data_IF_627959131483
#
_entry.id   IF_627959131483
#
_cell.length_a   1.000
_cell.length_b   1.000
_cell.length_c   1.000
_cell.angle_alpha   90.00
_cell.angle_beta   90.00
_cell.angle_gamma   90.00
#
_symmetry.space_group_name_H-M   'P 1'
#
loop_
_entity.id
_entity.type
_entity.pdbx_description
1 polymer ?
#
# COMPACT_ATOMS: atom_id res chain seq x y z
N UNK A 1 -5.33 -12.38 16.35
CA UNK A 1 -6.22 -11.36 15.80
C UNK A 1 -6.43 -9.98 16.76
N UNK A 2 -6.10 -9.05 16.63
CA UNK A 2 -6.32 -7.90 17.24
C UNK A 2 -7.60 -7.00 17.50
N UNK A 3 -8.21 -6.88 18.90
CA UNK A 3 -9.46 -6.33 18.85
C UNK A 3 -9.56 -4.98 19.52
N UNK A 4 -10.33 -4.25 19.67
CA UNK A 4 -10.28 -2.58 20.41
C UNK A 4 -10.83 -1.36 20.04
N UNK A 5 -10.76 -0.59 20.70
CA UNK A 5 -11.01 0.81 19.73
C UNK A 5 -9.50 1.73 20.18
N UNK A 6 -9.32 2.57 19.48
CA UNK A 6 -7.59 3.51 19.69
C UNK A 6 -6.66 2.73 19.76
N UNK A 7 -6.51 1.25 19.77
CA UNK A 7 -5.07 0.76 19.68
C UNK A 7 -4.20 1.09 18.74
N UNK A 8 -2.99 1.40 18.56
CA UNK A 8 -1.64 1.17 18.38
C UNK A 8 -0.95 0.17 18.22
N UNK A 9 -0.53 -0.54 17.42
CA UNK A 9 0.55 -1.56 17.23
C UNK A 9 1.59 -1.30 16.85
N UNK A 10 2.96 -0.61 16.83
CA UNK A 10 4.24 -0.32 16.25
C UNK A 10 5.31 -1.28 16.28
N UNK A 11 6.28 -1.22 15.56
CA UNK A 11 7.26 -2.26 15.17
C UNK A 11 7.13 -3.69 15.77
N UNK A 12 6.30 -4.15 15.50
CA UNK A 12 5.75 -5.95 15.07
C UNK A 12 6.36 -6.30 14.17
N UNK A 13 6.57 -6.97 13.91
CA UNK A 13 6.93 -8.23 12.39
C UNK A 13 6.27 -9.16 13.12
N UNK A 14 5.56 -9.51 11.50
CA UNK A 14 4.63 -10.72 11.46
C UNK A 14 5.01 -11.75 10.46
N UNK A 15 5.06 -13.22 10.46
CA UNK A 15 5.85 -13.81 9.58
C UNK A 15 5.51 -15.30 9.85
N UNK A 16 5.65 -15.85 8.86
CA UNK A 16 4.88 -17.53 8.81
C UNK A 16 4.17 -17.91 9.50
N UNK A 17 2.85 -17.23 9.64
CA UNK A 17 1.57 -17.49 9.91
C UNK A 17 1.12 -18.32 8.75
N UNK A 18 0.28 -19.33 9.41
CA UNK A 18 -0.79 -19.94 8.45
C UNK A 18 -2.04 -19.20 7.71
N UNK A 19 -1.88 -18.31 8.56
CA UNK A 19 -3.18 -17.55 7.66
C UNK A 19 -2.79 -15.22 7.62
N UNK A 20 -3.08 -15.02 8.05
CA UNK A 20 -3.18 -13.23 8.64
C UNK A 20 -1.35 -13.35 8.87
N UNK A 21 -0.83 -12.44 8.63
CA UNK A 21 0.01 -12.01 9.99
C UNK A 21 -0.85 -11.30 11.11
N UNK A 22 -1.16 -10.37 10.74
CA UNK A 22 -1.94 -9.73 11.55
C UNK A 22 -3.61 -9.46 10.84
N UNK A 23 -4.59 -9.60 11.85
CA UNK A 23 -6.26 -9.93 11.86
C UNK A 23 -6.68 -8.68 12.62
N UNK A 24 -7.25 -7.76 12.29
CA UNK A 24 -8.01 -6.89 12.93
C UNK A 24 -9.50 -7.38 12.95
N UNK A 25 -10.26 -7.40 14.50
CA UNK A 25 -12.07 -8.30 14.46
C UNK A 25 -12.51 -6.97 13.93
N UNK A 26 -13.54 -7.84 13.23
CA UNK A 26 -14.81 -6.88 12.44
C UNK A 26 -15.72 -5.92 13.08
N UNK A 27 -15.73 -5.27 14.41
CA UNK A 27 -16.18 -4.81 15.41
C UNK A 27 -15.30 -3.59 15.98
N UNK A 28 -13.63 -3.41 15.55
CA UNK A 28 -12.75 -2.88 16.33
C UNK A 28 -12.63 -1.57 15.23
N UNK A 29 -12.34 -0.30 15.62
CA UNK A 29 -12.54 0.79 15.43
C UNK A 29 -11.54 1.89 15.60
N UNK A 30 -10.58 2.68 14.79
CA UNK A 30 -9.25 3.41 14.62
C UNK A 30 -8.00 2.65 15.56
N UNK A 31 -7.73 1.46 14.53
CA UNK A 31 -6.65 0.67 15.14
C UNK A 31 -5.51 1.29 14.33
N UNK A 32 -4.47 1.60 14.83
CA UNK A 32 -3.71 1.68 13.60
C UNK A 32 -1.91 0.80 13.94
N UNK A 33 -1.82 0.31 12.65
CA UNK A 33 -0.46 -0.02 12.91
C UNK A 33 0.77 0.88 12.46
N UNK A 34 2.24 0.75 12.97
CA UNK A 34 3.07 2.06 12.57
C UNK A 34 4.73 1.53 12.66
N UNK A 35 4.98 1.55 11.36
CA UNK A 35 6.16 0.77 11.33
C UNK A 35 6.04 -0.86 11.72
N UNK A 36 4.82 -1.29 11.32
CA UNK A 36 4.92 -2.96 11.05
C UNK A 36 5.43 -3.62 9.47
N UNK A 37 5.64 -4.84 9.61
CA UNK A 37 6.23 -5.79 8.92
C UNK A 37 5.53 -7.24 8.39
N UNK A 38 5.00 -7.28 7.67
CA UNK A 38 4.69 -8.82 7.41
C UNK A 38 4.99 -9.53 6.59
N UNK A 39 5.32 -10.33 6.50
CA UNK A 39 6.12 -11.52 5.81
C UNK A 39 5.84 -12.79 5.17
N UNK A 40 6.49 -13.93 4.31
CA UNK A 40 6.07 -15.35 4.47
C UNK A 40 4.40 -15.64 5.13
N UNK A 41 3.79 -14.61 5.02
CA UNK A 41 2.15 -15.13 5.12
C UNK A 41 1.75 -16.55 4.83
N UNK A 42 0.86 -17.16 5.31
CA UNK A 42 -0.47 -17.62 4.14
C UNK A 42 0.18 -18.82 3.22
N UNK A 43 1.06 -19.43 3.48
CA UNK A 43 2.04 -20.11 2.75
C UNK A 43 1.01 -21.39 1.88
N UNK A 44 0.43 -21.97 3.09
CA UNK A 44 -0.11 -23.26 2.67
C UNK A 44 -1.90 -23.42 2.56
N UNK A 45 -2.21 -22.02 2.96
CA UNK A 45 -4.38 -22.08 2.89
C UNK A 45 -4.66 -20.97 2.27
N UNK A 46 -5.92 -21.82 1.37
CA UNK A 46 -6.81 -21.41 0.55
C UNK A 46 -7.82 -20.45 1.21
N UNK A 47 -7.84 -20.41 2.31
CA UNK A 47 -8.78 -19.84 3.14
C UNK A 47 -8.88 -18.21 3.36
N UNK A 48 -7.66 -17.91 3.82
CA UNK A 48 -7.26 -16.29 4.06
C UNK A 48 -6.31 -15.67 3.12
N UNK A 49 -6.12 -14.82 3.51
CA UNK A 49 -5.70 -13.66 2.58
C UNK A 49 -4.04 -12.67 3.52
N UNK A 50 -2.75 -13.46 2.98
CA UNK A 50 -1.15 -13.04 2.98
C UNK A 50 -1.24 -12.01 4.58
N UNK A 51 -0.94 -10.44 4.11
CA UNK A 51 -0.34 -9.95 4.99
C UNK A 51 -0.85 -9.54 6.36
N UNK A 52 -1.58 -8.47 6.16
CA UNK A 52 -2.69 -8.08 6.78
C UNK A 52 -3.94 -8.05 6.57
N UNK A 53 -4.88 -8.09 7.36
CA UNK A 53 -6.03 -7.86 7.41
C UNK A 53 -6.55 -6.56 8.33
N UNK A 54 -6.90 -5.08 8.18
CA UNK A 54 -7.35 -4.22 8.56
C UNK A 54 -9.10 -4.15 8.73
N UNK A 55 -9.92 -4.92 8.81
CA UNK A 55 -11.57 -4.64 8.57
C UNK A 55 -12.10 -3.23 8.59
N UNK A 56 -11.45 -2.71 7.25
CA UNK A 56 -11.71 -1.86 6.59
C UNK A 56 -11.37 -0.02 7.17
N UNK A 57 -11.25 0.03 8.53
CA UNK A 57 -11.17 0.88 9.53
C UNK A 57 -9.49 1.64 10.45
N UNK A 58 -8.53 0.23 9.62
CA UNK A 58 -7.32 0.21 10.16
C UNK A 58 -6.85 1.14 9.48
N UNK A 59 -5.82 2.04 9.60
CA UNK A 59 -4.46 2.53 9.34
C UNK A 59 -3.77 2.28 9.45
N UNK A 60 -2.76 1.77 8.26
CA UNK A 60 -1.13 1.36 8.26
C UNK A 60 -0.16 2.65 8.08
N UNK A 61 0.92 2.87 8.38
CA UNK A 61 1.66 4.06 8.37
C UNK A 61 3.10 3.26 8.74
N UNK A 62 3.41 3.81 7.51
CA UNK A 62 5.00 3.04 7.44
C UNK A 62 5.55 1.62 7.77
N UNK A 63 4.31 0.64 7.19
CA UNK A 63 4.28 -0.52 7.26
C UNK A 63 4.43 -1.24 5.98
N UNK A 64 5.10 -2.65 5.78
CA UNK A 64 5.54 -3.24 4.52
C UNK A 64 4.70 -4.44 4.66
N UNK A 65 4.67 -4.88 3.35
CA UNK A 65 3.62 -6.06 3.73
C UNK A 65 4.45 -6.90 1.84
N UNK A 66 5.36 -8.17 2.77
CA UNK A 66 6.22 -8.13 1.70
C UNK A 66 6.28 -9.68 1.51
N UNK A 67 6.78 -10.62 -0.06
CA UNK A 67 7.06 -11.78 -0.05
C UNK A 67 6.02 -12.82 0.79
N UNK A 68 4.86 -12.49 0.60
CA UNK A 68 3.54 -13.42 0.88
C UNK A 68 3.28 -14.62 -0.41
N UNK A 69 3.61 -15.96 -0.24
CA UNK A 69 3.53 -16.63 -1.03
C UNK A 69 2.34 -17.33 -1.27
N UNK A 70 1.63 -16.77 -2.55
CA UNK A 70 0.05 -18.00 -2.66
C UNK A 70 -0.55 -17.06 -3.72
N UNK A 71 -1.59 -17.80 -4.49
CA UNK A 71 -2.02 -17.37 -5.73
C UNK A 71 -3.41 -16.80 -4.81
N UNK A 72 -3.78 -16.21 -3.33
CA UNK A 72 -4.20 -15.82 -2.93
C UNK A 72 -4.08 -14.69 -1.77
N UNK A 73 -2.71 -14.89 -1.83
CA UNK A 73 -2.09 -13.63 -0.86
C UNK A 73 -1.93 -12.48 -1.03
N UNK A 74 -3.12 -11.47 -0.18
CA UNK A 74 -2.86 -9.74 -0.60
C UNK A 74 -1.86 -9.60 0.45
N UNK A 75 -0.97 -8.38 0.63
CA UNK A 75 -0.59 -8.03 1.37
C UNK A 75 -1.31 -7.22 2.12
N UNK A 76 -2.04 -6.56 1.66
CA UNK A 76 -2.61 -6.02 2.42
C UNK A 76 -4.45 -5.93 2.18
N UNK A 77 -5.50 -6.15 3.16
CA UNK A 77 -6.61 -6.52 3.05
C UNK A 77 -7.23 -5.76 3.56
N UNK A 78 -8.71 -4.58 3.12
CA UNK A 78 -9.09 -4.11 3.33
C UNK A 78 -8.69 -2.92 4.69
N UNK A 79 -7.79 -2.30 4.20
CA UNK A 79 -6.76 -1.20 4.88
C UNK A 79 -6.77 0.54 4.04
N UNK A 80 -6.65 1.09 5.07
CA UNK A 80 -6.43 2.97 4.98
C UNK A 80 -4.25 2.50 5.03
N UNK A 81 -3.72 3.22 3.97
CA UNK A 81 -2.04 2.87 3.36
C UNK A 81 -1.50 4.88 3.56
N UNK A 82 -0.79 4.85 4.35
CA UNK A 82 0.16 5.97 4.39
C UNK A 82 1.57 5.24 4.86
N UNK A 83 2.36 6.16 3.76
CA UNK A 83 3.64 5.60 3.49
C UNK A 83 4.13 4.11 3.69
N UNK A 84 3.68 3.19 2.94
CA UNK A 84 3.40 2.12 3.16
C UNK A 84 3.26 1.52 1.73
N UNK A 85 4.05 -0.16 1.58
CA UNK A 85 4.76 -0.52 0.82
C UNK A 85 3.97 -2.20 1.22
N UNK A 86 3.75 -2.20 -0.37
CA UNK A 86 2.98 -4.37 -0.54
C UNK A 86 3.84 -4.23 -2.13
N UNK A 87 4.84 -5.18 -1.58
CA UNK A 87 5.89 -6.10 -2.46
C UNK A 87 5.77 -7.39 -2.63
N UNK A 88 5.62 -7.92 -3.99
CA UNK A 88 5.63 -9.38 -4.18
C UNK A 88 5.13 -10.29 -3.03
N UNK A 89 3.91 -9.64 -3.54
CA UNK A 89 2.48 -11.00 -2.68
C UNK A 89 2.60 -11.15 -3.70
N UNK A 90 1.75 -12.67 -3.50
CA UNK A 90 1.40 -13.41 -4.53
C UNK A 90 -0.02 -13.58 -5.13
N UNK A 91 -0.85 -12.45 -4.68
CA UNK A 91 -1.92 -11.73 -5.30
C UNK A 91 -1.91 -10.78 -5.30
N UNK A 92 -2.62 -9.47 -4.97
CA UNK A 92 -2.97 -8.30 -4.95
C UNK A 92 -1.51 -7.67 -4.01
N UNK A 93 -1.82 -6.39 -4.26
CA UNK A 93 -0.79 -5.54 -3.50
C UNK A 93 -1.82 -5.24 -1.88
N UNK A 94 -2.80 -4.06 -2.33
CA UNK A 94 -4.16 -4.00 -1.46
C UNK A 94 -5.69 -4.56 -2.13
N UNK A 95 -6.07 -5.38 -1.51
CA UNK A 95 -7.45 -6.22 -2.12
C UNK A 95 -8.56 -5.58 -0.94
N UNK A 96 -9.11 -4.97 -1.74
CA UNK A 96 -11.17 -4.30 -1.17
C UNK A 96 -11.93 -4.96 -1.34
N UNK A 97 -12.72 -5.50 -0.24
CA UNK A 97 -13.71 -6.50 -0.37
C UNK A 97 -15.37 -6.34 0.78
N UNK A 98 -15.43 -6.67 0.34
CA UNK A 98 -17.40 -6.31 1.45
C UNK A 98 -18.25 -6.62 0.52
N UNK A 99 -19.81 -5.80 1.43
CA UNK A 99 -20.92 -5.89 1.30
C UNK A 99 -21.43 -4.48 2.19
N UNK A 100 -20.34 -3.36 2.53
CA UNK A 100 -20.50 -2.07 3.48
C UNK A 100 -19.55 -1.42 2.55
N UNK A 101 -20.48 0.03 2.30
CA UNK A 101 -19.78 0.82 1.96
C UNK A 101 -18.53 1.48 2.58
N UNK A 102 -17.11 1.11 1.84
CA UNK A 102 -15.63 1.65 2.31
C UNK A 102 -15.44 2.93 2.07
N UNK A 103 -14.49 3.48 3.10
CA UNK A 103 -14.13 4.51 2.29
C UNK A 103 -12.31 4.31 2.27
N UNK A 104 -11.72 4.36 1.59
CA UNK A 104 -9.99 4.15 1.56
C UNK A 104 -9.18 4.77 0.73
N UNK A 105 -7.85 5.37 1.83
CA UNK A 105 -7.18 6.68 1.91
C UNK A 105 -5.81 5.48 1.67
N UNK A 106 -5.10 5.70 0.66
CA UNK A 106 -3.96 4.90 -0.03
C UNK A 106 -2.77 6.79 -0.27
N UNK A 107 -2.36 7.03 0.56
CA UNK A 107 -1.25 7.80 -0.12
C UNK A 107 0.00 7.54 0.26
N UNK A 108 0.84 8.35 -0.55
CA UNK A 108 2.66 7.74 -0.63
C UNK A 108 2.64 6.92 -0.50
N UNK A 109 1.89 5.11 -1.11
CA UNK A 109 2.29 4.01 -0.65
C UNK A 109 3.29 3.73 -2.46
N UNK A 110 3.85 2.06 -2.16
CA UNK A 110 4.19 1.65 -3.16
C UNK A 110 3.53 0.50 -3.60
N UNK A 111 2.94 0.49 -4.97
CA UNK A 111 3.04 -1.13 -4.91
C UNK A 111 3.59 -1.80 -6.24
N UNK A 112 4.95 -2.66 -5.49
CA UNK A 112 5.68 -3.03 -6.53
C UNK A 112 5.60 -4.87 -6.99
N UNK A 113 5.95 -5.61 -7.70
CA UNK A 113 5.85 -6.56 -8.87
C UNK A 113 5.05 -7.56 -7.78
N UNK A 114 3.71 -7.07 -7.18
CA UNK A 114 2.77 -8.08 -7.07
C UNK A 114 2.08 -9.16 -7.99
N UNK A 115 1.65 -10.26 -7.81
CA UNK A 115 1.70 -11.52 -8.37
C UNK A 115 -0.13 -11.15 -9.62
N UNK A 116 -0.61 -10.04 -9.17
CA UNK A 116 -1.87 -9.62 -9.98
C UNK A 116 -2.20 -8.29 -10.35
N UNK A 117 -2.48 -7.24 -9.49
CA UNK A 117 -2.96 -5.91 -9.34
C UNK A 117 -2.37 -5.28 -8.20
N UNK A 118 -1.62 -3.96 -8.21
CA UNK A 118 -1.10 -3.35 -7.32
C UNK A 118 -2.09 -3.09 -6.16
N UNK A 119 -3.49 -2.85 -6.91
CA UNK A 119 -4.66 -2.41 -5.61
C UNK A 119 -5.76 -3.25 -6.91
N UNK A 120 -6.55 -4.20 -5.96
CA UNK A 120 -7.58 -4.54 -6.36
C UNK A 120 -9.26 -4.38 -5.54
N UNK A 121 -10.14 -3.79 -6.22
CA UNK A 121 -11.54 -2.99 -5.64
C UNK A 121 -12.85 -4.02 -5.81
N UNK A 122 -12.40 -4.93 -5.33
CA UNK A 122 -13.99 -6.32 -5.29
C UNK A 122 -14.89 -5.75 -4.09
N UNK A 123 -14.91 -4.51 -3.62
CA UNK A 123 -16.32 -4.51 -3.08
C UNK A 123 -17.69 -4.67 -3.65
N UNK A 124 -18.71 -5.41 -3.32
CA UNK A 124 -20.02 -5.40 -4.23
C UNK A 124 -20.53 -4.06 -4.35
N UNK A 125 -20.56 -2.93 -3.41
CA UNK A 125 -21.21 -2.19 -2.90
C UNK A 125 -20.57 -0.60 -3.59
N UNK A 126 -20.87 0.72 -4.01
CA UNK A 126 -19.89 1.67 -3.96
C UNK A 126 -19.10 1.69 -2.73
N UNK A 127 -17.59 2.13 -2.54
CA UNK A 127 -16.92 2.49 -2.29
C UNK A 127 -16.42 3.75 -2.98
N UNK A 128 -15.54 4.04 -2.26
CA UNK A 128 -14.49 5.83 -2.27
C UNK A 128 -12.94 6.02 -1.70
N UNK A 129 -12.30 5.81 -3.01
CA UNK A 129 -11.14 5.74 -2.85
C UNK A 129 -10.41 6.65 -3.04
N UNK A 130 -9.87 7.15 -2.42
CA UNK A 130 -8.44 8.16 -2.42
C UNK A 130 -7.07 7.33 -2.42
N UNK A 131 -6.47 7.93 -3.77
CA UNK A 131 -5.06 7.31 -4.14
C UNK A 131 -4.65 8.35 -4.69
N UNK A 132 -3.38 8.34 -3.53
CA UNK A 132 -2.44 9.47 -3.95
C UNK A 132 -0.84 9.54 -4.01
N UNK A 133 0.04 10.02 -4.29
CA UNK A 133 1.22 10.10 -4.68
C UNK A 133 1.66 8.83 -4.58
N UNK A 134 1.23 7.78 -5.17
CA UNK A 134 1.38 6.19 -4.61
C UNK A 134 2.18 5.63 -6.14
N UNK A 135 3.02 5.11 -6.39
CA UNK A 135 3.65 4.00 -7.56
C UNK A 135 3.20 2.77 -7.69
N UNK A 136 2.85 2.48 -8.83
CA UNK A 136 2.09 1.47 -9.41
C UNK A 136 3.54 0.63 -10.82
N UNK A 137 4.11 -0.27 -9.68
CA UNK A 137 5.41 -0.84 -11.00
C UNK A 137 5.53 -2.11 -10.75
N UNK A 138 5.27 -3.08 -12.22
CA UNK A 138 5.44 -4.37 -12.64
C UNK A 138 4.69 -5.04 -11.84
N UNK A 139 3.43 -4.49 -11.40
CA UNK A 139 2.42 -5.62 -10.92
C UNK A 139 1.80 -6.71 -12.42
N UNK A 140 2.10 -7.99 -12.04
CA UNK A 140 1.52 -8.89 -13.16
C UNK A 140 0.31 -8.58 -13.29
N UNK A 141 -0.71 -7.76 -13.44
CA UNK A 141 -2.13 -7.68 -14.19
C UNK A 141 -1.70 -6.18 -14.21
N UNK A 142 -2.93 -5.11 -13.66
CA UNK A 142 -2.89 -4.10 -13.44
C UNK A 142 -2.83 -2.83 -12.30
N UNK A 143 -2.45 -1.55 -11.93
CA UNK A 143 -1.76 -0.97 -11.70
C UNK A 143 -3.10 -0.81 -10.00
N UNK A 144 -4.14 -0.51 -10.88
CA UNK A 144 -5.75 -0.09 -10.25
C UNK A 144 -6.28 -0.88 -11.15
N UNK A 145 -7.56 -1.98 -10.57
CA UNK A 145 -8.23 -2.61 -11.20
C UNK A 145 -9.54 -2.42 -10.24
N UNK A 146 -10.69 -2.14 -10.66
CA UNK A 146 -11.98 -2.37 -9.94
C UNK A 146 -12.81 -4.01 -10.77
N UNK A 147 -13.18 -4.96 -10.10
CA UNK A 147 -13.88 -5.91 -9.88
C UNK A 147 -15.26 -6.06 -9.88
N UNK A 148 -15.28 -5.07 -8.62
CA UNK A 148 -16.41 -4.90 -7.96
C UNK A 148 -17.80 -4.14 -8.31
N UNK A 149 -18.48 -3.02 -7.61
CA UNK A 149 -19.40 -2.37 -7.61
C UNK A 149 -18.83 -1.42 -8.59
N UNK A 150 -20.00 -1.36 -9.83
CA UNK A 150 -20.25 0.16 -10.59
C UNK A 150 -19.95 1.48 -10.26
N UNK A 151 -20.27 1.07 -8.84
CA UNK A 151 -21.05 2.72 -7.93
C UNK A 151 -19.73 2.81 -7.23
N UNK A 152 -18.49 2.37 -7.34
CA UNK A 152 -17.25 2.96 -6.80
C UNK A 152 -16.64 4.09 -7.25
N UNK A 153 -15.93 5.02 -6.62
CA UNK A 153 -15.73 6.19 -6.63
C UNK A 153 -14.19 6.32 -6.35
N UNK A 154 -13.57 6.74 -7.68
CA UNK A 154 -12.18 7.14 -7.27
C UNK A 154 -11.45 8.51 -7.28
N UNK A 155 -10.69 8.70 -6.79
CA UNK A 155 -9.79 10.13 -6.90
C UNK A 155 -8.21 9.47 -6.48
N UNK A 156 -7.67 9.60 -7.98
CA UNK A 156 -6.38 9.01 -8.20
C UNK A 156 -5.38 9.59 -8.76
N UNK A 157 -4.75 10.53 -7.51
CA UNK A 157 -3.81 11.84 -8.32
C UNK A 157 -2.46 11.76 -8.03
N UNK A 158 -1.63 11.76 -9.22
CA UNK A 158 -0.13 11.93 -8.57
C UNK A 158 0.12 10.32 -8.37
N UNK A 159 -0.11 9.53 -9.64
CA UNK A 159 0.55 8.22 -9.15
C UNK A 159 1.25 7.84 -10.75
N UNK A 160 2.40 7.05 -9.94
CA UNK A 160 3.34 6.75 -11.02
C UNK A 160 3.60 5.70 -11.22
N UNK A 161 3.33 5.59 -12.74
CA UNK A 161 3.10 4.06 -13.19
C UNK A 161 4.44 3.76 -14.06
N UNK A 162 4.64 2.57 -14.33
CA UNK A 162 6.08 2.25 -14.72
C UNK A 162 5.66 1.93 -16.42
N UNK A 163 6.97 1.51 -17.28
CA UNK A 163 6.73 1.32 -18.48
C UNK A 163 7.71 0.34 -19.33
N UNK A 164 7.47 -0.32 -20.41
CA UNK A 164 8.50 -1.59 -20.62
C UNK A 164 8.38 -2.71 -19.26
N UNK A 165 9.78 -2.71 -18.94
CA UNK A 165 9.93 -3.90 -17.78
C UNK A 165 9.39 -3.91 -16.87
N UNK A 166 9.08 -2.67 -16.29
CA UNK A 166 8.41 -2.32 -15.43
C UNK A 166 7.09 -1.92 -15.56
N UNK A 167 6.63 -1.85 -16.41
CA UNK A 167 5.34 -2.03 -16.70
C UNK A 167 4.28 -2.80 -16.08
N UNK A 168 3.15 -2.19 -15.63
CA UNK A 168 1.76 -3.41 -14.95
C UNK A 168 1.62 -4.21 -16.68
N UNK A 169 1.35 -5.38 -16.09
CA UNK A 169 1.46 -6.41 -17.42
C UNK A 169 0.13 -6.32 -18.70
N UNK A 170 -0.67 -5.40 -17.66
CA UNK A 170 -2.09 -5.68 -18.62
C UNK A 170 -2.55 -4.07 -18.71
N UNK A 171 -2.90 -3.29 -17.58
CA UNK A 171 -2.97 -2.36 -17.98
C UNK A 171 -2.43 -1.13 -16.57
N UNK A 172 -2.24 -0.06 -17.06
CA UNK A 172 -2.32 1.05 -15.30
C UNK A 172 -3.73 0.98 -14.85
N UNK A 173 -4.82 1.45 -15.67
CA UNK A 173 -6.11 1.37 -14.60
C UNK A 173 -6.75 0.26 -15.66
N UNK A 174 -7.82 -0.56 -15.01
CA UNK A 174 -9.19 -1.42 -15.53
C UNK A 174 -10.11 -1.29 -15.04
N UNK A 175 -11.01 -1.13 -16.00
CA UNK A 175 -12.41 -1.11 -15.21
C UNK A 175 -13.50 0.28 -15.48
N UNK A 176 -14.76 0.10 -16.48
CA UNK A 176 -15.37 1.32 -16.94
C UNK A 176 -15.67 2.69 -16.23
N UNK A 177 -15.05 2.80 -15.03
CA UNK A 177 -15.15 3.88 -13.79
C UNK A 177 -14.09 4.52 -13.43
N UNK A 178 -12.99 3.50 -13.78
CA UNK A 178 -11.90 4.43 -13.43
C UNK A 178 -11.59 5.66 -14.32
N UNK A 179 -12.46 6.21 -15.29
CA UNK A 179 -12.62 7.30 -16.04
C UNK A 179 -12.75 8.69 -15.50
N UNK A 180 -11.85 9.38 -14.38
CA UNK A 180 -12.10 11.30 -13.88
C UNK A 180 -12.40 10.70 -12.42
N UNK A 181 -12.26 11.69 -11.76
CA UNK A 181 -11.44 12.63 -11.83
C UNK A 181 -10.12 13.21 -10.96
N UNK A 182 -9.30 13.41 -11.88
CA UNK A 182 -8.02 14.32 -11.60
C UNK A 182 -6.48 13.27 -11.88
N UNK A 183 -7.00 11.93 -12.90
CA UNK A 183 -5.60 11.34 -13.02
C UNK A 183 -4.31 12.37 -13.38
N UNK A 184 -3.90 12.63 -12.19
CA UNK A 184 -2.31 13.35 -13.27
C UNK A 184 -1.36 12.08 -12.68
N UNK A 185 -0.90 11.31 -13.78
CA UNK A 185 -0.02 9.51 -13.71
C UNK A 185 1.09 10.54 -14.44
N UNK A 186 2.05 10.37 -13.81
CA UNK A 186 3.31 10.08 -14.23
C UNK A 186 3.60 8.45 -15.09
N UNK A 187 3.89 8.58 -15.88
CA UNK A 187 4.21 7.66 -16.96
C UNK A 187 6.10 7.73 -16.76
N UNK A 188 6.62 6.54 -16.22
CA UNK A 188 8.18 6.44 -15.93
C UNK A 188 8.96 6.33 -17.45
N UNK A 189 10.23 6.49 -17.59
CA UNK A 189 10.84 6.66 -18.89
C UNK A 189 10.92 4.89 -19.24
N UNK A 190 10.68 4.64 -20.26
CA UNK A 190 11.30 3.06 -20.55
C UNK A 190 11.97 2.32 -19.86
N UNK A 191 11.90 1.21 -19.17
CA UNK A 191 12.58 0.84 -18.26
C UNK A 191 13.41 1.17 -17.05
N UNK A 192 12.85 2.49 -16.83
CA UNK A 192 13.23 2.95 -15.42
C UNK A 192 12.53 2.95 -14.13
N UNK A 193 13.30 2.62 -13.35
CA UNK A 193 13.47 2.00 -11.72
C UNK A 193 13.09 3.17 -10.93
N UNK A 194 11.92 3.55 -10.59
CA UNK A 194 11.90 4.84 -9.71
C UNK A 194 12.87 4.73 -8.48
N UNK A 195 13.08 3.63 -7.88
CA UNK A 195 13.72 3.29 -6.67
C UNK A 195 15.30 2.84 -6.61
N UNK A 196 16.10 2.76 -5.82
CA UNK A 196 17.53 2.98 -5.77
C UNK A 196 17.91 1.22 -5.80
N UNK A 197 16.87 0.56 -5.64
CA UNK A 197 16.92 -1.25 -5.68
C UNK A 197 16.40 -1.93 -4.75
N UNK A 198 14.81 -1.84 -5.46
CA UNK A 198 13.76 -2.27 -5.01
C UNK A 198 13.64 -4.10 -4.71
N UNK A 199 14.48 -4.62 -6.00
CA UNK A 199 14.32 -6.26 -6.19
C UNK A 199 15.30 -6.53 -4.07
N UNK A 200 16.11 -5.69 -3.64
CA UNK A 200 16.91 -5.92 -2.41
C UNK A 200 15.84 -5.19 -1.61
N UNK A 201 14.70 -4.87 -1.46
CA UNK A 201 14.29 -3.99 -0.57
C UNK A 201 14.51 -2.49 0.08
N UNK A 202 15.06 -1.80 -1.34
CA UNK A 202 15.50 -0.46 -1.17
C UNK A 202 14.80 0.27 -1.58
N UNK A 203 13.63 0.74 -1.98
CA UNK A 203 12.44 1.84 -1.91
C UNK A 203 12.77 2.87 -1.71
N UNK A 204 14.28 3.11 -1.59
CA UNK A 204 14.25 4.93 -1.92
C UNK A 204 14.18 5.56 -3.30
N UNK A 205 13.76 6.68 -3.19
CA UNK A 205 13.66 6.99 -4.77
C UNK A 205 14.58 7.43 -5.22
N UNK A 206 15.38 7.34 -6.40
CA UNK A 206 16.05 7.87 -7.08
C UNK A 206 15.92 8.89 -8.20
N UNK A 207 14.90 8.66 -9.13
CA UNK A 207 14.14 9.04 -10.14
C UNK A 207 14.10 10.86 -9.71
N UNK A 208 14.21 11.96 -10.10
CA UNK A 208 13.29 13.15 -10.01
C UNK A 208 11.94 12.66 -10.14
N UNK A 209 11.89 12.27 -11.04
CA UNK A 209 10.42 11.92 -11.60
C UNK A 209 9.39 11.25 -10.58
N UNK A 210 10.04 10.38 -9.91
CA UNK A 210 9.93 9.67 -9.13
C UNK A 210 9.38 10.50 -7.86
N UNK A 211 10.07 11.78 -7.63
CA UNK A 211 10.16 12.60 -6.40
C UNK A 211 8.85 14.43 -7.13
N UNK A 212 8.19 14.05 -6.27
CA UNK A 212 7.09 15.36 -6.32
C UNK A 212 6.19 15.33 -7.48
N UNK A 213 5.83 14.62 -8.27
CA UNK A 213 5.07 14.65 -8.97
C UNK A 213 3.69 15.56 -8.79
N UNK A 214 2.67 15.41 -9.42
CA UNK A 214 1.40 15.83 -9.12
C UNK A 214 0.62 17.12 -7.61
N UNK A 215 -0.25 17.11 -7.64
CA UNK A 215 -1.52 18.09 -6.97
C UNK A 215 -0.72 18.61 -5.32
N UNK A 216 -0.17 17.76 -5.13
CA UNK A 216 0.77 18.32 -3.31
C UNK A 216 2.05 19.47 -3.21
N UNK A 217 1.89 19.93 -4.65
CA UNK A 217 2.24 21.35 -5.07
C UNK A 217 0.80 22.49 -5.20
N UNK A 218 0.77 23.15 -3.76
CA UNK A 218 -0.69 24.10 -3.95
C UNK A 218 0.24 25.12 -4.50
N UNK A 219 0.37 24.88 -5.81
CA UNK A 219 0.84 26.41 -6.33
C UNK A 219 0.33 27.46 -5.88
N UNK A 220 0.90 28.06 -4.27
CA UNK A 220 0.14 29.43 -4.12
C UNK A 220 0.04 30.34 -4.77
N UNK A 221 -1.13 31.34 -5.28
CA UNK A 221 -1.07 32.20 -6.12
C UNK A 221 -0.03 33.92 -5.32
N UNK A 222 0.72 33.54 -5.83
CA UNK A 222 1.65 35.02 -6.07
C UNK A 222 1.78 35.49 -4.23
N UNK A 223 3.40 35.49 -4.27
CA UNK A 223 3.33 36.15 -2.65
C UNK A 223 4.71 35.62 -1.72
N UNK A 224 5.11 34.27 -1.60
CA UNK A 224 5.82 33.72 -0.54
C UNK A 224 7.00 32.84 -1.54
N UNK A 225 8.22 33.42 -1.27
CA UNK A 225 9.58 32.65 -1.99
C UNK A 225 9.84 31.52 -1.57
N UNK A 226 9.15 30.72 -1.02
CA UNK A 226 9.59 29.27 -1.16
C UNK A 226 8.59 28.28 -0.71
N UNK A 227 8.09 27.09 -1.84
CA UNK A 227 7.31 26.02 -1.86
C UNK A 227 7.06 25.33 -0.39
N UNK A 228 6.08 24.65 0.21
CA UNK A 228 5.87 23.32 1.30
C UNK A 228 6.70 22.34 0.47
N UNK A 229 7.45 21.74 1.26
CA UNK A 229 8.45 20.46 0.91
C UNK A 229 7.68 19.47 2.10
N UNK A 230 7.49 18.30 2.05
CA UNK A 230 6.98 16.75 2.49
C UNK A 230 7.62 15.97 2.10
N UNK A 231 8.62 15.41 2.84
CA UNK A 231 9.45 13.84 2.32
C UNK A 231 9.05 13.23 3.93
N UNK A 232 8.76 11.88 3.64
CA UNK A 232 9.84 11.08 4.49
C UNK A 232 10.59 10.54 3.55
N UNK A 233 11.68 10.04 3.44
CA UNK A 233 12.60 9.96 2.34
C UNK A 233 12.69 8.38 2.26
N UNK A 234 11.89 7.98 2.74
CA UNK A 234 11.85 6.17 2.68
C UNK A 234 10.27 5.66 2.72
N UNK A 235 10.22 4.49 1.90
CA UNK A 235 8.98 3.58 2.20
C UNK A 235 9.36 2.69 3.03
N UNK A 236 10.56 2.30 3.56
CA UNK A 236 10.92 1.62 4.57
C UNK A 236 11.80 1.96 5.41
N UNK A 237 11.30 2.49 6.72
CA UNK A 237 12.46 2.24 8.18
C UNK A 237 13.21 1.60 8.48
N UNK A 238 14.74 1.86 8.50
CA UNK A 238 15.44 0.69 8.88
C UNK A 238 15.95 1.42 10.27
N UNK A 239 15.69 1.23 11.39
CA UNK A 239 16.16 1.39 12.62
C UNK A 239 17.33 0.85 12.48
N UNK A 240 19.30 1.31 12.10
CA UNK A 240 20.24 0.87 12.51
C UNK A 240 20.49 1.20 13.94
N UNK A 241 20.61 0.36 14.92
CA UNK A 241 20.38 0.32 15.85
C UNK A 241 22.10 0.90 16.19
N UNK A 242 22.71 1.48 16.07
CA UNK A 242 24.14 1.80 16.76
C UNK A 242 23.81 1.73 18.39
N UNK A 243 24.60 1.36 19.18
CA UNK A 243 24.25 0.73 20.82
C UNK A 243 24.14 1.96 21.32
N UNK A 244 23.30 2.10 21.81
CA UNK A 244 23.10 3.25 23.34
C UNK A 244 22.05 4.08 23.20
N UNK A 245 20.70 3.42 23.56
CA UNK A 245 19.78 4.25 24.79
C UNK A 245 18.29 2.85 24.63
N UNK A 246 18.48 2.44 25.68
CA UNK A 246 17.61 1.85 26.30
C UNK A 246 16.17 2.22 26.22
N UNK A 247 15.25 1.76 25.60
CA UNK A 247 13.90 1.87 25.29
C UNK A 247 13.45 0.44 25.43
N UNK A 248 12.13 0.78 26.84
CA UNK A 248 12.05 -0.73 27.05
C UNK A 248 10.40 -1.08 25.96
N UNK A 249 11.20 -1.88 25.19
CA UNK A 249 10.31 -2.26 24.25
C UNK A 249 9.25 -3.37 24.57
N UNK A 250 8.07 -3.46 24.74
CA UNK A 250 7.52 -4.62 25.19
C UNK A 250 6.98 -4.95 23.91
N UNK A 251 8.23 -6.66 23.31
CA UNK A 251 8.00 -7.31 22.40
C UNK A 251 6.80 -8.35 22.52
N UNK A 252 5.52 -8.20 22.32
CA UNK A 252 4.55 -9.58 21.74
C UNK A 252 5.01 -10.27 21.35
N UNK A 253 6.03 -11.72 21.39
CA UNK A 253 6.10 -13.05 20.59
C UNK A 253 5.15 -13.68 21.09
N UNK A 254 4.39 -13.69 20.11
CA UNK A 254 2.81 -14.60 19.81
C UNK A 254 3.83 -16.09 18.80
N UNK A 255 4.33 -16.92 19.79
CA UNK A 255 4.18 -17.90 19.14
C UNK A 255 2.78 -19.43 19.07
#
# INVERSE_FOLDING_TARGET
>A
IFAGRGTKIQRCVFHGMRGFGAQVGSSSHGIVFYECEAFDCNRVNTASSGGFDGGQTTTFINCISHNNPGSNNNGFVNANLINSIAESNGNCGLFTTGATPGGYIIERSDFYNNGTDGIRNAETVGASYVIRNSNFIKNGTCGVRRTGSTAAVYDIVNCGFGTGTMANTVANLSGSALTHFNVVSVGYATDADPYIDAPNGNFGLALAASKGTGRSTFTQVSGYTSTTIGYPDVGAAQTLSTSGASSSYAYAFVS
#
